data_IF_703426535206
#
_entry.id   IF_703426535206
#
_cell.length_a   1.000
_cell.length_b   1.000
_cell.length_c   1.000
_cell.angle_alpha   90.00
_cell.angle_beta   90.00
_cell.angle_gamma   90.00
#
_symmetry.space_group_name_H-M   'P 1'
#
loop_
_entity.id
_entity.type
_entity.pdbx_description
1 polymer ?
#
# COMPACT_ATOMS: atom_id res chain seq x y z
N UNK A 1 0.01 37.49 7.48
CA UNK A 1 -0.55 36.19 8.41
C UNK A 1 -0.82 35.25 8.34
N UNK A 2 -0.62 34.29 9.19
CA UNK A 2 -1.19 32.57 8.65
C UNK A 2 -2.49 32.86 8.76
N UNK A 3 -4.21 32.59 8.11
CA UNK A 3 -4.95 32.19 7.73
C UNK A 3 -5.42 30.97 8.61
N UNK A 4 -6.19 31.35 9.80
CA UNK A 4 -6.64 30.15 10.76
C UNK A 4 -7.58 29.53 9.58
N UNK A 5 -7.10 28.49 8.94
CA UNK A 5 -8.25 27.84 8.79
C UNK A 5 -9.47 27.45 9.56
N UNK A 6 -10.74 28.21 8.91
CA UNK A 6 -11.97 27.69 9.77
C UNK A 6 -12.45 25.90 9.60
N UNK A 7 -12.90 25.06 10.32
CA UNK A 7 -13.47 23.68 10.00
C UNK A 7 -14.11 23.44 8.76
N UNK A 8 -15.05 24.76 7.97
CA UNK A 8 -15.82 24.59 7.25
C UNK A 8 -15.03 25.31 5.72
N UNK A 9 -13.64 25.22 5.77
CA UNK A 9 -13.26 25.82 4.55
C UNK A 9 -12.84 24.21 3.96
N UNK A 10 -13.41 23.84 2.74
CA UNK A 10 -13.14 22.99 1.71
C UNK A 10 -14.20 22.01 2.34
N UNK A 11 -15.49 22.00 3.15
CA UNK A 11 -16.44 21.25 3.70
C UNK A 11 -17.12 20.29 2.20
N UNK A 12 -17.54 20.69 1.47
CA UNK A 12 -17.59 19.80 0.23
C UNK A 12 -16.98 18.84 0.33
N UNK A 13 -15.84 18.59 -0.35
CA UNK A 13 -14.87 17.67 -0.59
C UNK A 13 -14.13 16.85 1.15
N UNK A 14 -14.62 17.52 2.11
CA UNK A 14 -14.68 16.76 3.51
C UNK A 14 -15.85 15.82 3.41
N UNK A 15 -16.70 16.06 3.29
CA UNK A 15 -18.26 15.19 3.08
C UNK A 15 -18.01 14.42 2.11
N UNK A 16 -17.32 14.58 1.14
CA UNK A 16 -16.95 13.28 -0.20
C UNK A 16 -16.27 12.63 0.29
N UNK A 17 -14.93 12.82 0.56
CA UNK A 17 -14.01 11.77 1.45
C UNK A 17 -14.27 11.10 2.25
N UNK A 18 -15.56 11.58 3.20
CA UNK A 18 -16.28 10.42 4.32
C UNK A 18 -17.15 9.54 3.62
N UNK A 19 -18.29 10.23 2.53
CA UNK A 19 -19.02 8.82 2.12
C UNK A 19 -17.42 8.28 1.06
N UNK A 20 -17.02 8.55 0.46
CA UNK A 20 -15.88 7.79 -0.90
C UNK A 20 -15.31 7.03 0.23
N UNK A 21 -14.91 7.16 1.64
CA UNK A 21 -13.80 6.75 2.50
C UNK A 21 -15.24 5.14 3.05
N UNK A 22 -16.43 5.67 3.32
CA UNK A 22 -17.50 4.22 3.51
C UNK A 22 -17.78 3.77 2.48
N UNK A 23 -17.52 4.03 1.02
CA UNK A 23 -17.99 2.73 0.15
C UNK A 23 -16.67 1.94 -0.21
N UNK A 24 -15.37 2.53 -0.17
CA UNK A 24 -14.11 2.03 0.05
C UNK A 24 -14.02 1.16 1.13
N UNK A 25 -14.63 1.15 2.19
CA UNK A 25 -14.48 0.43 3.44
C UNK A 25 -15.68 -0.56 2.98
N UNK A 26 -17.04 -0.77 2.50
CA UNK A 26 -18.04 -1.34 2.46
C UNK A 26 -17.44 -2.04 1.42
N UNK A 27 -16.91 -2.03 0.30
CA UNK A 27 -16.21 -2.38 -0.78
C UNK A 27 -15.54 -3.56 0.18
N UNK A 28 -14.46 -3.33 0.55
CA UNK A 28 -13.64 -4.81 1.14
C UNK A 28 -13.89 -5.49 2.08
N UNK A 29 -15.08 -5.04 2.98
CA UNK A 29 -16.20 -5.99 4.24
C UNK A 29 -16.98 -6.97 3.59
N UNK A 30 -17.50 -6.38 1.85
CA UNK A 30 -17.90 -7.69 1.25
C UNK A 30 -17.19 -8.54 0.80
N UNK A 31 -15.98 -8.26 0.91
CA UNK A 31 -14.94 -9.28 0.11
C UNK A 31 -14.82 -10.63 1.10
N UNK A 32 -15.08 -10.49 2.71
CA UNK A 32 -14.95 -11.24 3.73
C UNK A 32 -16.07 -11.37 3.57
N UNK A 33 -17.15 -10.56 3.78
CA UNK A 33 -18.80 -10.97 4.51
C UNK A 33 -19.59 -11.48 3.28
N UNK A 34 -19.54 -11.19 2.13
CA UNK A 34 -19.85 -11.86 1.51
C UNK A 34 -20.75 -13.42 1.16
N UNK A 35 -21.54 -13.80 0.61
CA UNK A 35 -21.97 -14.78 0.60
C UNK A 35 -20.63 -16.02 -0.35
N UNK A 36 -19.49 -15.29 -0.89
CA UNK A 36 -18.86 -16.12 -1.53
C UNK A 36 -17.26 -15.46 -0.68
N UNK A 37 -17.07 -16.04 -0.17
CA UNK A 37 -15.40 -15.21 0.47
C UNK A 37 -14.45 -15.41 -0.60
N UNK A 38 -14.07 -14.03 -1.49
CA UNK A 38 -13.48 -14.06 -2.61
C UNK A 38 -12.04 -14.03 -2.40
N UNK A 39 -11.19 -14.01 -1.17
CA UNK A 39 -10.30 -14.82 -0.89
C UNK A 39 -9.64 -16.45 -1.15
N UNK A 40 -10.88 -16.97 -1.19
CA UNK A 40 -11.00 -18.53 -1.01
C UNK A 40 -11.83 -18.62 -2.93
N UNK A 41 -12.18 -18.26 -3.28
CA UNK A 41 -13.47 -18.63 -4.18
C UNK A 41 -12.52 -17.62 -5.63
N UNK A 42 -11.32 -16.59 -5.34
CA UNK A 42 -10.93 -16.30 -6.70
C UNK A 42 -9.80 -17.52 -7.19
N UNK A 43 -9.09 -17.18 -8.66
CA UNK A 43 -8.33 -17.66 -9.22
C UNK A 43 -6.98 -18.01 -8.33
N UNK A 44 -6.44 -19.29 -8.19
CA UNK A 44 -5.51 -19.91 -7.70
C UNK A 44 -4.64 -19.66 -8.40
N UNK A 45 -3.39 -18.93 -8.29
CA UNK A 45 -2.47 -18.62 -8.80
C UNK A 45 -1.24 -18.94 -7.97
N UNK A 46 0.15 -19.50 -8.59
CA UNK A 46 1.47 -19.40 -7.89
C UNK A 46 2.03 -18.22 -7.50
N UNK A 47 1.39 -17.22 -7.31
CA UNK A 47 2.11 -15.70 -6.32
C UNK A 47 0.80 -15.63 -5.44
N UNK A 48 -0.09 -16.71 -5.65
CA UNK A 48 -1.48 -16.37 -4.35
C UNK A 48 -0.74 -15.99 -3.14
N UNK A 49 -0.80 -15.32 -1.87
CA UNK A 49 -0.71 -15.40 -0.94
C UNK A 49 -1.56 -15.92 0.04
N UNK A 50 -1.03 -15.93 1.26
CA UNK A 50 -2.03 -16.36 2.53
C UNK A 50 -3.07 -16.11 2.83
N UNK A 51 -4.25 -16.30 2.84
CA UNK A 51 -5.43 -15.53 3.18
C UNK A 51 -4.83 -14.78 4.27
N UNK A 52 -4.19 -14.67 5.09
CA UNK A 52 -4.45 -13.85 6.47
C UNK A 52 -3.04 -12.63 5.86
N UNK A 53 -2.97 -12.52 4.92
CA UNK A 53 -2.41 -11.30 3.94
C UNK A 53 -3.06 -9.96 3.94
N UNK A 54 -4.29 -10.66 3.98
CA UNK A 54 -5.29 -9.67 3.24
C UNK A 54 -5.76 -8.82 4.67
N UNK A 55 -5.46 -8.98 5.43
CA UNK A 55 -5.48 -8.12 7.17
C UNK A 55 -4.63 -7.15 6.74
N UNK A 56 -3.84 -6.92 6.35
CA UNK A 56 -3.46 -5.58 6.02
C UNK A 56 -4.61 -4.18 5.35
N UNK A 57 -5.70 -5.00 4.84
CA UNK A 57 -6.24 -4.02 4.39
C UNK A 57 -7.29 -3.70 6.10
N UNK A 58 -7.49 -4.25 6.70
CA UNK A 58 -8.14 -3.92 8.39
C UNK A 58 -7.08 -2.85 8.87
N UNK A 59 -5.78 -3.09 8.74
CA UNK A 59 -5.52 -1.96 8.97
C UNK A 59 -4.86 -0.50 8.12
N UNK A 60 -5.23 -0.44 6.79
CA UNK A 60 -5.04 1.10 6.30
C UNK A 60 -6.30 1.50 6.58
N UNK A 61 -7.46 0.21 6.56
CA UNK A 61 -8.52 0.73 6.60
C UNK A 61 -8.63 1.55 7.99
N UNK A 62 -8.33 1.22 9.13
CA UNK A 62 -8.22 1.87 10.41
C UNK A 62 -7.51 3.23 10.01
N UNK A 63 -6.53 2.93 9.80
CA UNK A 63 -5.17 4.61 9.18
C UNK A 63 -6.06 5.56 8.60
N UNK A 64 -6.90 5.44 7.76
CA UNK A 64 -7.28 5.79 6.72
C UNK A 64 -8.63 6.45 6.92
N UNK A 65 -9.10 5.87 8.17
CA UNK A 65 -10.15 6.43 8.74
C UNK A 65 -9.78 7.47 9.92
N UNK A 66 -8.09 7.35 10.39
CA UNK A 66 -7.56 8.43 10.90
C UNK A 66 -7.37 9.73 10.18
N UNK A 67 -7.08 9.31 9.31
CA UNK A 67 -6.60 10.42 7.97
C UNK A 67 -7.98 10.79 7.47
N UNK A 68 -9.07 10.46 7.44
CA UNK A 68 -10.62 11.09 7.75
C UNK A 68 -11.18 11.79 8.66
N UNK A 69 -10.66 11.22 9.58
CA UNK A 69 -11.14 12.41 11.26
C UNK A 69 -10.02 13.61 11.10
N UNK A 70 -8.80 13.48 10.44
CA UNK A 70 -7.52 14.26 10.61
C UNK A 70 -7.88 15.41 10.04
N UNK A 71 -8.83 15.38 8.82
CA UNK A 71 -9.13 16.42 7.61
C UNK A 71 -9.93 17.50 7.94
N UNK A 72 -10.35 17.16 9.34
CA UNK A 72 -10.86 18.59 10.09
C UNK A 72 -10.31 19.06 11.01
N UNK A 73 -9.07 19.10 11.12
CA UNK A 73 -7.82 19.66 11.88
C UNK A 73 -6.90 20.91 10.75
N UNK A 74 -6.43 21.95 11.74
CA UNK A 74 -5.80 22.64 10.41
C UNK A 74 -4.55 21.72 9.68
N UNK A 75 -3.53 20.87 10.16
CA UNK A 75 -2.71 19.88 9.67
C UNK A 75 -2.98 19.03 8.59
N UNK A 76 -4.15 18.31 8.71
CA UNK A 76 -4.96 17.45 8.11
C UNK A 76 -5.23 18.52 7.03
N UNK A 77 -6.16 18.99 7.04
CA UNK A 77 -7.00 19.90 5.88
C UNK A 77 -5.40 20.46 4.59
N UNK A 78 -4.82 21.12 5.54
CA UNK A 78 -3.55 21.66 4.61
C UNK A 78 -2.98 20.08 3.79
N UNK A 79 -3.12 19.09 3.80
CA UNK A 79 -2.19 17.85 3.26
C UNK A 79 -3.80 17.01 2.55
N UNK A 80 -4.49 17.12 3.21
CA UNK A 80 -5.62 16.15 2.76
C UNK A 80 -6.65 17.06 1.69
N UNK A 81 -6.66 18.16 2.09
CA UNK A 81 -7.80 18.85 1.29
C UNK A 81 -7.28 19.66 0.07
N UNK A 82 -5.93 20.38 0.74
CA UNK A 82 -5.25 21.41 -0.11
C UNK A 82 -4.05 20.45 -1.33
N UNK A 83 -3.62 19.77 -0.43
CA UNK A 83 -2.64 19.20 -1.32
C UNK A 83 -3.10 17.61 -1.96
N UNK A 84 -3.57 16.84 -1.23
CA UNK A 84 -4.43 15.27 -2.09
C UNK A 84 -5.87 16.00 -2.85
N UNK A 85 -6.40 16.57 -2.51
CA UNK A 85 -7.83 16.86 -2.85
C UNK A 85 -8.63 15.97 -3.22
N UNK A 86 -8.92 16.21 -4.60
CA UNK A 86 -9.88 15.09 -5.47
C UNK A 86 -9.56 13.92 -5.82
N UNK A 87 -8.06 13.45 -5.25
CA UNK A 87 -7.59 12.73 -5.36
C UNK A 87 -8.24 11.17 -4.74
N UNK A 88 -8.29 11.66 -3.27
CA UNK A 88 -8.89 10.51 -2.43
C UNK A 88 -10.24 10.22 -2.99
N UNK A 89 -10.97 10.69 -3.58
CA UNK A 89 -12.17 10.10 -3.33
C UNK A 89 -12.43 9.14 -4.92
N UNK A 90 -11.41 9.66 -5.77
CA UNK A 90 -11.29 9.57 -7.12
C UNK A 90 -10.67 7.81 -6.68
N UNK A 91 -9.27 7.86 -5.74
CA UNK A 91 -8.84 6.57 -5.35
C UNK A 91 -9.93 5.42 -5.05
N UNK A 92 -10.85 6.01 -3.78
CA UNK A 92 -12.06 5.01 -3.38
C UNK A 92 -12.91 4.27 -4.38
N UNK A 93 -13.13 5.57 -5.30
CA UNK A 93 -14.05 4.93 -6.54
C UNK A 93 -13.41 3.99 -7.54
N UNK A 94 -12.11 3.91 -8.03
CA UNK A 94 -11.65 3.08 -8.31
C UNK A 94 -10.69 1.91 -8.63
N UNK A 95 -10.80 1.85 -6.58
CA UNK A 95 -10.83 0.56 -5.84
C UNK A 95 -11.96 -0.30 -5.82
N UNK A 96 -13.34 0.74 -5.48
CA UNK A 96 -14.50 -0.02 -5.16
C UNK A 96 -14.96 -0.62 -6.67
N UNK A 97 -14.32 -0.14 -7.46
CA UNK A 97 -14.24 -0.91 -8.74
C UNK A 97 -14.03 -1.84 -9.28
N UNK A 98 -12.44 -1.83 -8.91
CA UNK A 98 -11.69 -3.01 -8.94
C UNK A 98 -12.05 -4.40 -8.02
N UNK A 99 -12.54 -4.36 -7.00
CA UNK A 99 -12.97 -4.93 -6.26
C UNK A 99 -13.83 -5.75 -6.43
N UNK A 100 -15.21 -5.31 -6.81
CA UNK A 100 -16.44 -5.89 -7.84
C UNK A 100 -16.09 -6.24 -8.86
N UNK A 101 -15.12 -5.90 -9.65
CA UNK A 101 -14.42 -6.78 -10.91
C UNK A 101 -13.97 -7.73 -10.61
N UNK A 102 -12.81 -7.92 -9.35
CA UNK A 102 -11.95 -9.13 -9.12
C UNK A 102 -12.79 -10.11 -8.43
N UNK A 103 -13.88 -9.74 -7.79
CA UNK A 103 -15.06 -10.63 -7.36
C UNK A 103 -15.96 -10.92 -8.34
N UNK A 104 -16.38 -10.75 -9.21
CA UNK A 104 -16.87 -11.41 -10.60
C UNK A 104 -15.87 -12.21 -11.36
N UNK A 105 -15.16 -12.04 -11.24
CA UNK A 105 -13.76 -12.87 -11.89
C UNK A 105 -13.65 -12.58 -12.87
N UNK A 106 -13.68 -11.02 -13.74
CA UNK A 106 -13.39 -10.44 -14.72
C UNK A 106 -11.63 -9.91 -14.74
N UNK A 107 -11.10 -10.60 -14.32
CA UNK A 107 -9.41 -10.59 -13.87
C UNK A 107 -8.56 -9.75 -14.72
N UNK A 108 -9.21 -9.97 -16.13
CA UNK A 108 -8.27 -8.69 -16.95
C UNK A 108 -8.76 -7.01 -16.68
N UNK A 109 -9.97 -7.00 -16.74
CA UNK A 109 -10.72 -6.30 -16.11
C UNK A 109 -10.41 -5.28 -14.99
N UNK A 110 -9.79 -6.33 -13.79
CA UNK A 110 -9.63 -5.93 -12.25
C UNK A 110 -8.07 -5.71 -12.49
N UNK A 111 -7.35 -6.25 -13.63
CA UNK A 111 -5.85 -6.23 -13.60
C UNK A 111 -5.96 -4.42 -14.05
N UNK A 112 -6.51 -3.99 -14.82
CA UNK A 112 -6.59 -2.81 -15.45
C UNK A 112 -7.09 -1.57 -14.74
N UNK A 113 -8.03 -2.29 -13.39
CA UNK A 113 -8.37 -1.36 -12.61
C UNK A 113 -7.54 -1.26 -11.35
N UNK A 114 -6.71 -2.44 -11.08
CA UNK A 114 -5.40 -2.37 -9.86
C UNK A 114 -4.64 -1.32 -11.02
N UNK A 115 -4.07 -1.27 -11.95
CA UNK A 115 -2.92 -0.29 -12.06
C UNK A 115 -3.77 1.15 -11.87
N UNK A 116 -5.10 1.60 -12.24
CA UNK A 116 -5.43 2.84 -12.03
C UNK A 116 -5.24 3.09 -10.77
N UNK A 117 -5.92 2.21 -9.67
CA UNK A 117 -5.56 2.04 -8.57
C UNK A 117 -4.14 2.41 -7.94
N UNK A 118 -3.57 1.70 -8.46
CA UNK A 118 -1.53 2.17 -7.92
C UNK A 118 -1.35 3.54 -8.59
N UNK A 119 -1.25 4.22 -9.65
CA UNK A 119 -1.51 5.03 -10.38
C UNK A 119 -1.92 6.28 -9.63
N UNK A 120 -3.30 6.19 -8.84
CA UNK A 120 -3.55 7.22 -8.31
C UNK A 120 -3.40 7.08 -6.83
N UNK A 121 -2.79 5.98 -6.10
CA UNK A 121 -2.12 6.25 -4.96
C UNK A 121 -0.52 6.60 -4.67
N UNK A 122 0.31 6.16 -6.00
CA UNK A 122 1.81 6.73 -6.34
C UNK A 122 1.43 8.26 -6.42
N UNK A 123 0.80 8.54 -7.13
CA UNK A 123 -0.02 10.42 -7.40
C UNK A 123 -0.20 10.97 -5.71
N UNK A 124 -0.92 10.08 -5.04
CA UNK A 124 -1.41 10.76 -3.53
C UNK A 124 0.48 10.64 -2.85
N UNK A 125 0.83 9.43 -2.82
CA UNK A 125 1.98 9.46 -2.06
C UNK A 125 3.69 10.49 -2.37
N UNK A 126 3.62 10.50 -3.75
CA UNK A 126 4.19 11.88 -4.03
C UNK A 126 3.90 13.02 -3.71
N UNK A 127 2.86 13.63 -3.78
CA UNK A 127 2.18 14.49 -2.80
C UNK A 127 2.64 15.08 -1.38
N UNK A 128 1.80 13.36 -0.88
CA UNK A 128 2.59 13.59 0.63
C UNK A 128 4.32 13.56 0.88
N UNK A 129 5.00 12.96 0.41
CA UNK A 129 5.87 12.48 0.89
C UNK A 129 6.85 13.89 0.28
N UNK A 130 6.69 14.52 -1.08
CA UNK A 130 7.53 15.15 -1.66
C UNK A 130 7.28 16.80 -0.93
N UNK A 131 5.71 17.19 -0.83
CA UNK A 131 5.50 18.38 -0.51
C UNK A 131 4.64 18.54 0.87
N UNK A 132 4.38 17.98 1.50
CA UNK A 132 3.77 18.01 2.78
C UNK A 132 4.65 17.27 3.76
N UNK A 133 6.06 17.51 4.11
CA UNK A 133 7.11 17.03 5.26
C UNK A 133 6.04 16.43 6.48
N UNK A 134 6.13 15.60 7.06
CA UNK A 134 5.42 15.51 8.59
C UNK A 134 5.73 16.80 9.46
N UNK A 135 4.91 17.66 9.81
CA UNK A 135 4.85 18.50 10.91
C UNK A 135 4.81 18.32 12.19
N UNK A 136 4.19 17.03 12.95
CA UNK A 136 3.53 16.60 13.48
C UNK A 136 3.57 15.11 13.77
N UNK A 137 3.82 14.60 14.65
CA UNK A 137 3.46 13.00 14.82
C UNK A 137 1.56 12.28 14.35
N UNK A 138 0.95 13.76 14.37
CA UNK A 138 -0.41 13.30 13.93
C UNK A 138 -0.18 13.19 12.40
N UNK A 139 0.59 14.17 11.77
CA UNK A 139 0.62 14.15 10.16
C UNK A 139 1.36 13.12 9.80
N UNK A 140 2.34 12.38 10.51
CA UNK A 140 3.16 10.93 10.05
C UNK A 140 1.96 9.55 10.04
N UNK A 141 1.29 9.53 11.48
CA UNK A 141 0.19 8.36 11.57
C UNK A 141 -1.08 8.87 10.88
N UNK A 142 -1.28 9.82 10.54
CA UNK A 142 -2.66 10.26 10.33
C UNK A 142 -2.76 10.27 8.45
N UNK A 143 -1.85 10.69 7.66
CA UNK A 143 -1.13 10.72 6.44
C UNK A 143 -0.26 10.02 5.92
N UNK A 144 0.89 10.09 6.21
CA UNK A 144 2.18 9.58 5.58
C UNK A 144 2.46 8.09 5.71
N UNK A 145 2.13 7.22 7.15
CA UNK A 145 1.80 6.07 7.43
C UNK A 145 0.75 5.38 7.04
N UNK A 146 -0.43 6.20 6.30
CA UNK A 146 -2.00 5.17 5.63
C UNK A 146 -0.97 5.14 3.79
N UNK A 147 -0.93 6.52 3.28
CA UNK A 147 -0.59 6.00 2.06
C UNK A 147 0.78 5.56 1.73
N UNK A 148 1.58 5.27 2.77
CA UNK A 148 2.92 4.61 2.65
C UNK A 148 2.78 3.44 2.61
N UNK A 149 1.72 2.75 3.58
CA UNK A 149 1.19 1.11 3.87
C UNK A 149 0.57 1.00 2.31
N UNK A 150 -0.51 1.58 2.24
CA UNK A 150 -1.61 1.68 0.64
C UNK A 150 -0.42 1.49 -0.22
N UNK A 151 0.56 2.11 -0.95
CA UNK A 151 1.10 2.67 -1.89
C UNK A 151 2.08 1.03 -2.53
N UNK A 152 3.10 0.37 -0.88
CA UNK A 152 3.24 -0.89 -0.90
C UNK A 152 2.56 -2.05 -1.17
N UNK A 153 1.27 -1.92 -0.48
CA UNK A 153 0.38 -3.19 -1.18
C UNK A 153 -0.16 -3.06 -2.17
N UNK A 154 -0.72 -1.65 -2.29
CA UNK A 154 -1.19 -1.77 -4.06
C UNK A 154 -0.04 -2.28 -5.20
N UNK A 155 1.47 -2.05 -5.01
CA UNK A 155 2.34 -3.03 -5.73
C UNK A 155 2.31 -4.66 -5.69
N UNK A 156 2.11 -4.93 -4.88
CA UNK A 156 1.42 -6.41 -4.67
C UNK A 156 0.25 -6.87 -5.20
N UNK A 157 -0.48 -6.26 -5.28
CA UNK A 157 -1.76 -6.18 -5.46
C UNK A 157 -1.71 -5.97 -7.45
N UNK A 158 -1.09 -5.30 -7.76
CA UNK A 158 -0.79 -5.40 -8.88
C UNK A 158 -0.35 -6.48 -9.73
N UNK A 159 1.01 -7.16 -8.65
CA UNK A 159 1.72 -8.36 -9.51
C UNK A 159 0.41 -9.79 -9.39
N UNK A 160 -0.32 -9.60 -7.96
CA UNK A 160 -1.35 -10.85 -7.75
C UNK A 160 -2.61 -10.66 -8.80
N UNK A 161 -2.85 -9.58 -9.17
CA UNK A 161 -3.92 -9.30 -10.21
C UNK A 161 -3.14 -9.77 -11.53
N UNK A 162 -2.29 -9.36 -11.90
CA UNK A 162 -1.26 -9.85 -13.16
C UNK A 162 -1.42 -10.94 -13.69
N UNK A 163 -1.06 -12.00 -12.49
CA UNK A 163 -1.22 -13.87 -12.44
C UNK A 163 -2.43 -13.98 -12.56
N UNK A 164 -3.23 -13.27 -11.90
CA UNK A 164 -4.96 -14.23 -11.97
C UNK A 164 -5.15 -13.66 -13.66
N UNK A 165 -5.20 -12.59 -14.13
CA UNK A 165 -5.38 -12.28 -15.38
C UNK A 165 -4.62 -13.27 -16.65
N UNK A 166 -3.57 -13.24 -16.57
CA UNK A 166 -2.59 -13.62 -17.67
C UNK A 166 -2.14 -15.42 -17.13
N UNK A 167 -1.92 -15.42 -15.74
CA UNK A 167 -1.20 -16.69 -15.64
C UNK A 167 -1.98 -17.91 -15.39
N UNK A 168 -1.45 -19.10 -15.43
CA UNK A 168 -2.36 -20.39 -15.06
C UNK A 168 -3.67 -20.77 -14.14
N UNK A 169 -4.04 -21.35 -13.72
CA UNK A 169 -5.02 -21.84 -13.08
C UNK A 169 -4.22 -22.57 -11.94
N UNK A 170 -3.42 -22.69 -10.78
CA UNK A 170 -2.64 -23.61 -10.35
C UNK A 170 -3.45 -24.57 -9.88
N UNK A 171 -4.86 -24.33 -9.40
CA UNK A 171 -5.76 -25.48 -9.08
C UNK A 171 -5.97 -26.89 -10.29
N UNK A 172 -5.69 -26.68 -11.69
CA UNK A 172 -6.06 -27.35 -12.47
C UNK A 172 -5.08 -27.68 -13.26
N UNK A 173 -4.27 -26.86 -13.49
CA UNK A 173 -2.65 -26.49 -13.78
C UNK A 173 -1.31 -27.01 -13.33
N UNK A 174 -0.02 -27.46 -13.54
CA UNK A 174 0.91 -27.52 -13.23
C UNK A 174 1.70 -26.35 -13.95
N UNK A 175 2.45 -25.99 -12.59
CA UNK A 175 3.66 -24.69 -12.89
C UNK A 175 4.80 -25.37 -13.83
N UNK A 176 4.69 -24.74 -15.55
CA UNK A 176 5.87 -24.96 -16.38
C UNK A 176 6.92 -23.56 -15.66
N UNK A 177 7.81 -24.35 -16.43
CA UNK A 177 9.20 -23.34 -16.50
C UNK A 177 8.72 -21.88 -16.57
N UNK A 178 8.22 -21.31 -17.67
CA UNK A 178 7.81 -19.92 -17.52
C UNK A 178 6.97 -19.51 -16.62
N UNK A 179 5.87 -20.13 -15.73
CA UNK A 179 5.20 -20.01 -14.59
C UNK A 179 6.27 -19.80 -13.36
N UNK A 180 7.18 -20.37 -12.87
CA UNK A 180 8.65 -20.12 -12.45
C UNK A 180 9.46 -19.15 -12.52
N UNK A 181 9.72 -18.75 -13.84
CA UNK A 181 10.45 -17.49 -13.99
C UNK A 181 9.66 -16.26 -14.15
N UNK A 182 8.93 -16.27 -14.47
CA UNK A 182 7.72 -14.95 -14.11
C UNK A 182 7.32 -14.66 -12.46
N UNK A 183 7.02 -16.01 -11.67
CA UNK A 183 7.16 -15.90 -10.47
C UNK A 183 8.20 -15.42 -9.49
N UNK A 184 9.71 -16.14 -10.06
CA UNK A 184 10.51 -15.71 -9.43
C UNK A 184 11.07 -13.93 -9.97
N UNK A 185 10.78 -13.02 -10.98
CA UNK A 185 10.74 -12.12 -11.02
C UNK A 185 10.14 -11.36 -10.43
N UNK A 186 8.50 -11.42 -9.86
CA UNK A 186 8.03 -10.96 -9.90
C UNK A 186 7.97 -10.69 -7.99
N UNK A 187 8.33 -11.48 -7.62
CA UNK A 187 9.19 -11.32 -6.04
C UNK A 187 10.32 -10.75 -5.87
N UNK A 188 11.23 -10.96 -7.26
CA UNK A 188 12.50 -10.11 -7.05
C UNK A 188 12.11 -8.91 -7.56
N UNK A 189 11.68 -8.24 -8.19
CA UNK A 189 10.78 -7.14 -8.05
C UNK A 189 9.90 -6.75 -6.88
N UNK A 190 9.60 -7.34 -6.45
CA UNK A 190 9.31 -6.85 -4.98
C UNK A 190 9.33 -6.56 -3.87
N UNK A 191 11.07 -7.28 -3.79
CA UNK A 191 12.20 -7.06 -3.07
C UNK A 191 12.87 -6.49 -3.40
N UNK A 192 13.35 -5.67 -4.71
CA UNK A 192 13.96 -4.93 -5.32
C UNK A 192 13.09 -3.24 -4.72
N UNK A 193 12.08 -3.58 -4.49
CA UNK A 193 11.21 -2.29 -4.63
C UNK A 193 11.15 -1.95 -2.98
N UNK A 194 10.79 -3.16 -2.15
CA UNK A 194 11.33 -3.05 -0.56
C UNK A 194 12.81 -1.96 -0.34
N UNK A 195 13.55 -2.46 -0.85
CA UNK A 195 15.02 -1.97 -0.82
C UNK A 195 14.97 -0.44 -1.43
N UNK A 196 14.05 -0.23 -2.68
CA UNK A 196 14.10 1.09 -2.86
C UNK A 196 13.18 1.95 -1.73
N UNK A 197 12.10 1.56 -1.08
CA UNK A 197 11.41 2.08 0.02
C UNK A 197 12.12 2.68 1.26
N UNK A 198 13.42 1.21 1.36
CA UNK A 198 14.48 1.54 2.74
C UNK A 198 15.61 2.72 2.39
N UNK A 199 15.51 2.16 0.55
CA UNK A 199 16.83 3.96 0.79
C UNK A 199 15.90 5.14 -0.16
N UNK A 200 14.80 5.17 0.03
CA UNK A 200 14.09 6.59 -0.76
C UNK A 200 14.27 7.59 0.22
N UNK A 201 14.67 7.33 1.63
CA UNK A 201 15.29 8.35 2.28
C UNK A 201 16.55 7.97 3.20
N UNK A 202 16.40 8.95 4.16
CA UNK A 202 17.75 8.67 5.10
C UNK A 202 16.99 7.65 6.46
N UNK A 203 16.01 7.88 6.34
CA UNK A 203 15.29 7.24 7.19
C UNK A 203 14.56 5.95 6.92
N UNK A 204 14.12 6.20 5.47
CA UNK A 204 13.67 4.97 4.20
C UNK A 204 11.85 4.91 5.06
N UNK A 205 11.40 4.72 4.27
CA UNK A 205 9.81 4.56 4.43
C UNK A 205 9.58 3.09 4.67
N UNK A 206 9.41 2.99 5.92
CA UNK A 206 9.23 1.24 6.97
C UNK A 206 7.66 0.61 6.67
N UNK A 207 6.84 1.56 6.10
CA UNK A 207 5.15 1.03 6.11
C UNK A 207 5.67 0.57 4.47
N UNK A 208 5.84 0.90 3.80
CA UNK A 208 5.54 0.40 2.59
C UNK A 208 6.29 -0.90 2.57
N UNK A 209 7.44 -1.11 2.98
CA UNK A 209 8.68 -1.86 2.87
C UNK A 209 7.68 -3.35 3.38
N UNK A 210 7.43 -2.80 4.95
CA UNK A 210 6.78 -3.74 5.39
C UNK A 210 5.60 -4.78 4.92
N UNK A 211 4.76 -3.51 4.12
CA UNK A 211 3.71 -4.42 3.12
C UNK A 211 4.24 -5.25 2.18
N UNK A 212 5.36 -5.62 1.69
CA UNK A 212 5.82 -6.04 0.71
C UNK A 212 6.71 -6.91 1.40
N UNK A 213 7.07 -7.16 2.29
CA UNK A 213 7.51 -8.26 3.01
C UNK A 213 6.64 -8.83 4.30
N UNK A 214 5.54 -8.71 4.49
CA UNK A 214 4.49 -9.17 5.00
C UNK A 214 3.53 -9.65 3.86
N UNK A 215 3.60 -9.37 2.63
CA UNK A 215 3.66 -9.94 1.37
C UNK A 215 4.18 -11.37 0.99
N UNK A 216 5.34 -11.22 0.50
CA UNK A 216 6.24 -12.12 0.16
C UNK A 216 6.63 -13.09 1.47
N UNK A 217 6.28 -13.22 2.76
CA UNK A 217 6.32 -13.93 3.81
C UNK A 217 4.34 -15.14 3.51
N UNK A 218 3.94 -14.03 3.56
CA UNK A 218 2.57 -14.80 2.70
C UNK A 218 2.30 -15.64 1.53
N UNK A 219 3.02 -15.18 0.45
CA UNK A 219 3.17 -15.99 -0.49
C UNK A 219 3.93 -17.67 -0.12
N UNK A 220 5.31 -17.31 0.43
CA UNK A 220 5.78 -18.66 1.00
C UNK A 220 5.16 -19.53 1.80
N UNK A 221 4.12 -18.85 2.67
CA UNK A 221 3.50 -19.99 3.91
C UNK A 221 2.19 -20.66 3.12
N UNK A 222 1.93 -20.25 1.79
CA UNK A 222 0.77 -20.71 1.24
C UNK A 222 1.16 -21.66 0.47
N UNK A 223 2.48 -21.25 -1.07
CA UNK A 223 2.81 -21.59 -1.84
C UNK A 223 3.65 -22.75 -1.21
N UNK A 224 3.25 -24.29 -1.75
CA UNK A 224 3.69 -25.42 -1.01
C UNK A 224 4.75 -26.10 -2.48
N UNK A 225 3.98 -26.16 -3.40
CA UNK A 225 4.49 -26.59 -4.74
C UNK A 225 4.19 -25.63 -5.95
N UNK A 226 5.29 -25.41 -7.26
CA UNK A 226 6.65 -26.17 -7.05
C UNK A 226 7.58 -25.43 -6.06
N UNK A 227 8.25 -26.43 -5.62
CA UNK A 227 9.60 -26.45 -4.63
C UNK A 227 10.31 -25.08 -4.94
N UNK A 228 10.35 -24.58 -6.06
CA UNK A 228 11.57 -23.53 -6.81
C UNK A 228 10.68 -22.14 -6.05
N UNK A 229 9.19 -22.06 -6.59
CA UNK A 229 8.57 -20.79 -6.48
C UNK A 229 8.23 -20.96 -4.67
N UNK A 230 8.44 -21.35 -3.71
CA UNK A 230 8.20 -21.92 -2.49
C UNK A 230 9.31 -21.00 -2.28
N UNK A 231 10.52 -21.97 -2.52
CA UNK A 231 11.97 -21.56 -1.39
C UNK A 231 12.40 -20.01 -2.30
N UNK A 232 12.28 -19.92 -3.56
CA UNK A 232 12.40 -18.31 -3.73
C UNK A 232 11.23 -17.46 -3.13
N UNK A 233 10.09 -17.58 -2.87
CA UNK A 233 9.56 -16.26 -2.21
C UNK A 233 9.91 -16.23 -0.76
N UNK A 234 10.20 -17.43 0.10
CA UNK A 234 11.14 -17.72 0.82
C UNK A 234 12.71 -16.04 1.15
N UNK A 235 13.10 -16.59 0.44
CA UNK A 235 14.58 -16.35 0.28
C UNK A 235 14.17 -14.48 -0.37
N UNK A 236 13.48 -14.47 -0.85
CA UNK A 236 13.21 -12.82 -1.18
C UNK A 236 12.33 -11.85 -0.03
N UNK A 237 11.76 -13.38 0.85
CA UNK A 237 11.21 -12.42 2.10
C UNK A 237 12.46 -12.04 3.21
N UNK A 238 13.04 -12.70 3.25
CA UNK A 238 14.03 -12.77 4.06
C UNK A 238 15.15 -11.39 3.63
N UNK A 239 15.28 -11.50 2.42
CA UNK A 239 16.31 -10.47 1.95
C UNK A 239 15.48 -8.96 2.27
N UNK A 240 13.97 -9.22 1.91
CA UNK A 240 13.13 -8.10 2.00
C UNK A 240 13.00 -7.05 4.16
N UNK A 241 13.08 -8.49 4.39
CA UNK A 241 13.50 -8.07 5.97
C UNK A 241 14.42 -7.33 6.65
N UNK A 242 15.28 -7.74 6.00
CA UNK A 242 17.06 -6.78 5.85
C UNK A 242 16.82 -4.98 5.62
N UNK A 243 15.59 -4.98 4.50
CA UNK A 243 15.38 -3.68 4.14
C UNK A 243 14.13 -3.16 5.47
N UNK A 244 13.49 -4.14 5.91
CA UNK A 244 12.49 -3.48 7.02
C UNK A 244 13.46 -3.23 8.08
N UNK A 245 14.37 -4.05 8.46
CA UNK A 245 15.59 -3.99 9.83
C UNK A 245 15.93 -2.12 9.15
N UNK A 246 16.59 -2.40 8.29
CA UNK A 246 17.36 -1.07 7.43
C UNK A 246 16.05 0.33 8.19
N UNK A 247 14.95 0.24 7.73
CA UNK A 247 14.14 1.17 7.62
C UNK A 247 13.95 1.76 9.31
N UNK A 248 13.53 0.67 9.79
CA UNK A 248 13.27 0.50 11.80
C UNK A 248 14.38 1.35 12.27
N UNK A 249 15.54 0.69 11.82
CA UNK A 249 17.02 1.56 12.45
C UNK A 249 16.90 2.70 12.02
N UNK A 250 16.74 3.58 10.75
CA UNK A 250 16.28 4.62 10.66
C UNK A 250 15.63 5.60 11.32
N UNK A 251 14.20 4.98 11.08
CA UNK A 251 12.90 5.55 11.99
C UNK A 251 13.47 5.98 12.85
N UNK A 252 14.67 4.41 13.82
CA UNK A 252 14.53 5.02 15.57
C UNK A 252 15.88 5.28 15.96
N UNK A 253 16.68 5.90 14.74
CA UNK A 253 17.77 6.82 15.09
C UNK A 253 17.28 8.22 14.89
N UNK A 254 16.06 8.46 14.03
CA UNK A 254 15.46 9.63 13.93
C UNK A 254 15.07 10.39 15.25
N UNK A 255 14.11 9.79 15.71
CA UNK A 255 13.42 9.65 16.94
C UNK A 255 14.41 9.96 17.75
N UNK A 256 15.27 9.14 18.04
CA UNK A 256 16.54 9.14 18.84
C UNK A 256 17.00 10.77 18.74
N UNK A 257 17.10 11.61 17.63
CA UNK A 257 17.48 12.72 17.29
C UNK A 257 16.88 13.88 17.75
N UNK A 258 15.66 13.42 17.90
CA UNK A 258 14.65 14.40 17.90
C UNK A 258 13.62 15.07 16.70
N UNK A 259 13.99 14.15 15.51
CA UNK A 259 13.34 14.54 14.16
C UNK A 259 11.74 13.90 14.09
N UNK A 260 11.04 14.32 13.44
CA UNK A 260 9.52 14.29 13.71
C UNK A 260 8.60 14.22 12.61
N UNK A 261 9.49 13.50 11.48
CA UNK A 261 8.88 12.58 10.28
C UNK A 261 9.62 12.46 9.06
N UNK A 262 9.16 11.13 8.39
CA UNK A 262 9.83 10.98 7.32
C UNK A 262 10.08 11.91 5.73
N UNK A 263 10.99 12.31 5.38
CA UNK A 263 10.75 13.22 4.30
C UNK A 263 11.43 12.11 3.41
N UNK A 264 11.53 12.49 1.75
CA UNK A 264 12.50 12.25 0.45
C UNK A 264 13.76 12.96 -0.25
N UNK A 265 13.64 14.15 0.61
CA UNK A 265 14.36 15.11 0.04
C UNK A 265 15.86 14.99 1.46
N UNK A 266 16.61 14.21 0.86
CA UNK A 266 18.46 14.81 1.67
C UNK A 266 19.06 15.66 1.66
N UNK A 267 18.63 16.22 0.61
CA UNK A 267 19.15 17.87 0.14
C UNK A 267 18.58 19.11 1.73
N UNK A 268 18.08 18.50 2.09
CA UNK A 268 16.99 19.31 3.19
C UNK A 268 17.47 19.16 4.63
N UNK A 269 18.42 18.20 4.79
CA UNK A 269 18.82 17.39 6.21
C UNK A 269 20.02 19.00 6.44
N UNK A 270 19.72 19.20 7.81
CA UNK A 270 20.49 20.14 8.33
C UNK A 270 21.94 20.45 7.95
N UNK A 271 22.35 20.99 7.03
CA UNK A 271 23.23 21.81 7.32
C UNK A 271 24.08 21.80 8.54
N UNK A 272 25.12 20.82 8.69
CA UNK A 272 26.21 21.92 9.99
C UNK A 272 25.19 21.46 11.76
N UNK A 273 25.74 20.18 12.15
CA UNK A 273 25.76 20.17 13.57
C UNK A 273 26.73 21.64 14.12
N UNK A 274 26.54 22.74 15.22
CA UNK A 274 26.71 23.17 16.17
C UNK A 274 26.79 22.42 17.09
#
# INVERSE_FOLDING_TARGET
MPSHSNWSDGLFLKIINVVAYFLFLGSNIFTVTGPRDIYYTGKETYVTPAPWAFLIWSLIHLLLLGTIIYQFFEGGKQVIIDGVGWRLPLLAVLNAIYVHLWGRHYYIAAFVFALLVSSAVTHIYYIVKKYHEPQSTADEVFVHLPFSLYHGWTTVLVILTAFEAFGINASVERAGVWTDVFAFLAFFFLEATAATYAFSSSEGDLPASIAISWSLWAIFAHQRHPAFIHWSALAFSILSLVWVVKAAIGVGLKIRNGGRGISLDEERAPLVGN
#
